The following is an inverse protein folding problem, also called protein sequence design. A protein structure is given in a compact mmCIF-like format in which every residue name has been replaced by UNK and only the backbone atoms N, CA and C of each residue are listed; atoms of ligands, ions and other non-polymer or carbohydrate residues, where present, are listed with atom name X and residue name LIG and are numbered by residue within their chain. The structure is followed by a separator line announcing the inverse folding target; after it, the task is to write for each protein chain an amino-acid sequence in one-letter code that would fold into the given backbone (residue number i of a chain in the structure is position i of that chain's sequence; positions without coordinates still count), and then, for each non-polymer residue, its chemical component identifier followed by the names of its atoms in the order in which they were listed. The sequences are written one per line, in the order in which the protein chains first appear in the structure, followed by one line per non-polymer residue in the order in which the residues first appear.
data_IF_718251957825
#
_entry.id   IF_718251957825
#
_cell.length_a   1.000
_cell.length_b   1.000
_cell.length_c   1.000
_cell.angle_alpha   90.00
_cell.angle_beta   90.00
_cell.angle_gamma   90.00
#
_symmetry.space_group_name_H-M   'P 1'
#
loop_
_entity.id
_entity.type
_entity.pdbx_description
1 polymer ?
#
# COMPACT_ATOMS: atom_id res chain seq x y z
N UNK A 1 -2.16 -19.07 22.46
CA UNK A 1 -1.68 -19.30 20.98
C UNK A 1 -1.77 -17.93 20.21
N UNK A 2 -0.55 -17.06 20.79
CA UNK A 2 -0.48 -15.50 20.66
C UNK A 2 0.01 -15.31 19.17
N UNK A 3 0.28 -16.30 18.40
CA UNK A 3 1.13 -15.70 16.99
C UNK A 3 0.12 -15.36 15.94
N UNK A 4 -0.93 -15.16 16.25
CA UNK A 4 -1.86 -14.66 15.07
C UNK A 4 -2.30 -13.22 15.34
N UNK A 5 -1.85 -12.65 16.89
CA UNK A 5 -2.14 -11.37 17.18
C UNK A 5 -0.58 -10.13 17.01
N UNK A 6 0.16 -10.75 16.38
CA UNK A 6 1.33 -10.16 16.55
C UNK A 6 1.63 -9.35 15.03
N UNK A 7 0.71 -9.84 13.88
CA UNK A 7 0.89 -9.32 12.72
C UNK A 7 0.75 -7.95 12.66
N UNK A 8 -0.96 -7.70 12.57
CA UNK A 8 -2.02 -6.29 12.60
C UNK A 8 -1.79 -5.69 13.42
N UNK A 9 -2.09 -5.88 14.86
CA UNK A 9 -2.47 -4.56 15.85
C UNK A 9 -1.13 -4.47 17.17
N UNK A 10 -0.62 -3.58 16.57
CA UNK A 10 0.64 -2.92 17.43
C UNK A 10 -0.04 -2.38 19.16
N UNK A 11 0.67 -3.31 20.22
CA UNK A 11 0.23 -2.74 21.07
C UNK A 11 1.42 -2.83 22.16
N UNK A 12 1.96 -1.24 22.21
CA UNK A 12 2.68 -1.32 22.76
C UNK A 12 3.49 -2.10 24.46
N UNK A 13 4.58 -2.23 24.59
CA UNK A 13 4.94 -3.06 25.97
C UNK A 13 4.57 -2.08 26.98
N UNK A 14 5.03 -0.96 26.88
CA UNK A 14 4.54 0.12 28.11
C UNK A 14 4.46 1.08 27.35
N UNK A 15 3.19 1.52 27.46
CA UNK A 15 2.07 2.97 27.26
C UNK A 15 3.03 4.17 27.53
N UNK A 16 3.33 4.44 28.66
CA UNK A 16 4.04 4.83 29.25
C UNK A 16 5.35 5.78 28.63
N UNK A 17 6.32 4.75 27.95
CA UNK A 17 7.72 5.37 27.40
C UNK A 17 7.76 4.77 26.44
N UNK A 18 6.80 5.45 24.87
CA UNK A 18 7.44 5.22 23.59
C UNK A 18 8.34 5.50 22.96
N UNK A 19 9.11 4.17 22.62
CA UNK A 19 10.21 4.19 21.61
C UNK A 19 10.01 5.35 20.62
N UNK A 20 10.68 5.34 19.78
CA UNK A 20 10.44 6.93 18.57
C UNK A 20 9.66 5.86 17.17
N UNK A 21 10.35 4.17 17.58
CA UNK A 21 9.63 2.99 16.37
C UNK A 21 8.31 2.94 16.69
N UNK A 22 7.65 2.62 17.93
CA UNK A 22 6.48 2.60 18.66
C UNK A 22 5.62 3.92 18.79
N UNK A 23 6.10 4.93 18.50
CA UNK A 23 5.17 6.31 18.14
C UNK A 23 4.84 6.37 16.28
N UNK A 24 5.61 5.75 15.89
CA UNK A 24 5.89 5.66 14.11
C UNK A 24 4.43 4.68 13.82
N UNK A 25 4.69 3.68 14.78
CA UNK A 25 3.97 2.28 14.58
C UNK A 25 2.15 2.65 14.92
N UNK A 26 2.64 3.35 16.18
CA UNK A 26 0.42 3.42 16.26
C UNK A 26 0.11 4.30 15.66
N UNK A 27 1.19 5.70 15.09
CA UNK A 27 0.93 6.36 13.93
C UNK A 27 0.31 5.65 12.52
N UNK A 28 1.27 4.65 11.98
CA UNK A 28 0.44 3.68 11.18
C UNK A 28 -0.49 3.28 11.05
N UNK A 29 -0.86 2.25 12.16
CA UNK A 29 -2.23 2.07 12.50
C UNK A 29 -3.46 2.67 12.47
N UNK A 30 -3.64 4.19 12.99
CA UNK A 30 -4.35 5.16 13.73
C UNK A 30 -4.58 5.22 11.61
N UNK A 31 -3.65 5.52 10.88
CA UNK A 31 -4.03 6.31 9.32
C UNK A 31 -3.64 4.76 8.38
N UNK A 32 -3.84 3.77 8.62
CA UNK A 32 -4.47 2.52 8.45
C UNK A 32 -4.85 3.03 6.67
N UNK A 33 -5.89 2.78 6.75
CA UNK A 33 -7.41 3.34 5.38
C UNK A 33 -6.30 4.20 4.49
N UNK A 34 -5.39 5.00 4.66
CA UNK A 34 -4.99 6.17 4.31
C UNK A 34 -3.68 5.66 3.69
N UNK A 35 -2.76 5.03 4.41
CA UNK A 35 -1.78 4.32 3.90
C UNK A 35 -2.00 3.55 2.39
N UNK A 36 -2.89 2.51 3.08
CA UNK A 36 -3.63 1.59 1.80
C UNK A 36 -3.73 2.16 0.72
N UNK A 37 -4.81 3.29 0.62
CA UNK A 37 -5.24 4.52 -0.28
C UNK A 37 -4.08 4.60 -1.41
N UNK A 38 -2.66 5.22 -0.35
CA UNK A 38 -1.92 5.59 -1.03
C UNK A 38 -0.93 4.13 -1.79
N UNK A 39 -0.90 3.36 -1.25
CA UNK A 39 -0.44 2.21 -1.73
C UNK A 39 -1.35 1.51 -3.01
N UNK A 40 -2.28 1.54 -3.11
CA UNK A 40 -2.71 0.79 -4.04
C UNK A 40 -2.93 2.29 -5.00
N UNK A 41 -3.15 3.36 -4.62
CA UNK A 41 -2.87 4.44 -5.79
C UNK A 41 -1.17 4.45 -6.80
N UNK A 42 -0.35 3.90 -6.08
CA UNK A 42 0.83 3.58 -6.49
C UNK A 42 0.92 2.91 -7.11
N UNK A 43 0.51 1.63 -6.70
CA UNK A 43 0.78 -0.33 -7.29
C UNK A 43 -0.29 0.17 -8.79
N UNK A 44 -1.51 0.99 -8.84
CA UNK A 44 -2.22 1.35 -9.81
C UNK A 44 -1.53 2.22 -11.18
N UNK A 45 -0.50 2.82 -10.78
CA UNK A 45 0.40 3.60 -11.67
C UNK A 45 1.38 2.91 -11.98
N UNK A 46 1.92 1.71 -11.37
CA UNK A 46 3.29 1.08 -11.48
C UNK A 46 2.76 -0.05 -12.17
N UNK A 47 1.55 -0.57 -11.86
CA UNK A 47 1.25 -2.11 -12.84
C UNK A 47 0.60 -1.88 -13.72
N UNK A 48 -0.67 -1.13 -13.79
CA UNK A 48 -1.20 -0.56 -14.60
C UNK A 48 -1.47 0.49 -15.67
N UNK A 49 -1.50 1.47 -15.01
CA UNK A 49 -1.40 2.62 -15.95
C UNK A 49 -0.38 3.21 -16.26
N UNK A 50 0.33 2.63 -17.79
CA UNK A 50 1.69 2.97 -18.07
C UNK A 50 1.59 4.48 -18.94
N UNK A 51 0.32 5.08 -18.96
CA UNK A 51 -0.16 6.44 -19.72
C UNK A 51 -1.06 6.88 -19.25
N UNK A 52 -0.40 8.20 -19.05
CA UNK A 52 -1.45 8.93 -17.99
C UNK A 52 -2.03 10.25 -18.96
N UNK A 53 -3.33 9.65 -19.54
CA UNK A 53 -4.29 10.42 -20.56
C UNK A 53 -5.40 9.79 -20.01
N UNK A 54 -6.29 9.81 -18.88
CA UNK A 54 -7.35 9.85 -18.94
C UNK A 54 -8.36 10.44 -18.71
N UNK A 55 -9.14 10.76 -19.19
CA UNK A 55 -10.17 11.84 -18.73
C UNK A 55 -10.50 11.82 -17.59
N UNK A 56 -10.88 13.64 -16.76
CA UNK A 56 -11.28 13.88 -15.44
C UNK A 56 -12.30 12.99 -15.00
N UNK A 57 -13.33 12.78 -15.67
CA UNK A 57 -14.49 11.47 -15.03
C UNK A 57 -13.86 10.30 -14.34
N UNK A 58 -13.08 9.93 -15.63
CA UNK A 58 -12.52 8.37 -15.04
C UNK A 58 -11.40 8.15 -14.15
N UNK A 59 -10.83 9.72 -13.98
CA UNK A 59 -10.40 9.78 -12.81
C UNK A 59 -10.80 9.90 -11.43
N UNK A 60 -11.97 10.10 -11.35
CA UNK A 60 -12.53 10.70 -10.38
C UNK A 60 -13.07 9.01 -10.18
N UNK A 61 -13.43 8.50 -10.92
CA UNK A 61 -14.63 7.34 -10.90
C UNK A 61 -13.37 6.26 -10.29
N UNK A 62 -11.95 6.21 -10.67
CA UNK A 62 -10.92 5.39 -10.20
C UNK A 62 -10.56 5.50 -8.44
N UNK A 63 -10.41 7.09 -8.59
CA UNK A 63 -10.01 7.47 -6.68
C UNK A 63 -11.16 6.77 -6.20
N UNK A 64 -12.84 6.76 -6.34
CA UNK A 64 -13.99 6.49 -5.35
C UNK A 64 -13.41 4.83 -5.67
N UNK A 65 -13.21 4.38 -6.59
CA UNK A 65 -12.80 2.76 -6.68
C UNK A 65 -11.88 1.96 -5.73
N UNK A 66 -10.60 2.90 -5.75
CA UNK A 66 -9.56 2.39 -4.96
C UNK A 66 -9.66 2.79 -3.52
N UNK A 67 -10.26 4.02 -3.06
CA UNK A 67 -10.89 4.07 -1.78
C UNK A 67 -12.05 3.29 -1.31
N UNK A 68 -12.72 2.75 -2.04
CA UNK A 68 -13.73 1.88 -1.28
C UNK A 68 -12.85 0.20 -1.63
N UNK A 69 -11.72 0.10 -2.07
CA UNK A 69 -11.28 -1.05 -2.15
C UNK A 69 -10.28 -1.02 -0.82
N UNK A 70 -9.94 0.39 -0.32
CA UNK A 70 -8.73 0.65 0.67
C UNK A 70 -9.66 0.50 1.53
N UNK A 71 -11.12 1.11 1.96
CA UNK A 71 -11.46 0.79 2.86
C UNK A 71 -11.69 -1.11 3.61
N UNK A 72 -12.29 -2.27 2.26
CA UNK A 72 -12.40 -3.23 2.43
C UNK A 72 -11.05 -4.06 2.93
N UNK A 73 -9.58 -3.59 2.33
CA UNK A 73 -8.37 -3.58 2.96
C UNK A 73 -7.83 -3.37 4.34
N UNK A 74 -8.38 -2.51 4.92
CA UNK A 74 -8.54 -1.74 6.30
C UNK A 74 -9.08 -2.68 7.27
N UNK A 75 -9.96 -3.56 6.61
CA UNK A 75 -10.74 -4.31 7.53
C UNK A 75 -10.03 -5.32 7.55
N UNK A 76 -9.38 -5.90 6.38
CA UNK A 76 -9.02 -7.16 6.32
C UNK A 76 -7.32 -7.10 6.85
N UNK A 77 -7.11 -5.76 7.31
CA UNK A 77 -5.51 -5.65 7.45
C UNK A 77 -5.87 -5.89 9.50
N UNK A 78 -6.55 -5.92 9.76
CA UNK A 78 -7.05 -5.75 11.47
C UNK A 78 -6.68 -7.66 11.72
N UNK A 79 -6.73 -8.77 10.51
CA UNK A 79 -6.11 -9.76 10.72
C UNK A 79 -5.42 -10.25 9.85
N UNK A 80 -5.02 -9.71 9.18
CA UNK A 80 -3.86 -9.97 8.09
C UNK A 80 -2.51 -8.68 7.53
N UNK A 81 -1.78 -9.33 7.53
CA UNK A 81 -0.61 -8.10 7.87
C UNK A 81 -0.86 -7.55 5.58
N UNK A 82 -1.67 -7.01 5.38
CA UNK A 82 -2.21 -6.20 4.02
C UNK A 82 -0.96 -5.22 3.79
N UNK A 83 -1.10 -4.04 4.79
CA UNK A 83 -0.45 -2.71 4.67
C UNK A 83 1.09 -3.17 4.07
N UNK A 84 1.76 -4.60 5.17
CA UNK A 84 3.28 -4.96 4.14
C UNK A 84 3.53 -5.73 3.08
N UNK A 85 2.23 -6.22 3.13
CA UNK A 85 2.36 -7.32 1.64
C UNK A 85 2.08 -6.41 0.40
N UNK A 86 1.48 -5.38 0.64
CA UNK A 86 1.19 -4.24 -0.47
C UNK A 86 2.78 -3.44 -0.70
N UNK A 87 3.10 -3.41 0.14
CA UNK A 87 4.53 -2.67 0.64
C UNK A 87 5.54 -3.38 -0.31
N UNK A 88 5.36 -4.87 -0.11
CA UNK A 88 6.22 -5.66 -0.92
C UNK A 88 6.00 -5.64 -2.08
N UNK A 89 5.11 -5.92 -2.52
CA UNK A 89 4.21 -5.78 -3.74
C UNK A 89 4.52 -4.35 -4.97
N UNK A 90 4.92 -3.41 -3.86
CA UNK A 90 5.06 -1.80 -4.43
C UNK A 90 6.76 -2.17 -4.78
N UNK A 91 7.23 -2.60 -3.97
CA UNK A 91 9.08 -2.78 -4.06
C UNK A 91 9.30 -3.42 -5.10
N UNK A 92 8.90 -4.82 -5.23
CA UNK A 92 8.77 -5.81 -6.27
C UNK A 92 8.98 -5.00 -7.77
N UNK A 93 7.46 -3.81 -7.81
CA UNK A 93 7.25 -3.38 -9.22
C UNK A 93 7.78 -2.21 -9.71
N UNK A 94 8.43 -1.61 -8.47
CA UNK A 94 10.03 -1.11 -8.43
C UNK A 94 10.85 -1.72 -9.05
N UNK A 95 11.26 -2.56 -8.58
CA UNK A 95 11.99 -2.79 -9.17
C UNK A 95 12.05 -3.50 -10.87
N UNK A 96 11.10 -4.43 -10.71
CA UNK A 96 10.95 -4.47 -12.05
C UNK A 96 10.73 -3.56 -13.24
N UNK A 97 10.28 -2.40 -12.86
CA UNK A 97 10.00 -1.35 -13.52
C UNK A 97 11.35 -0.48 -14.03
N UNK A 98 12.54 -0.73 -12.92
CA UNK A 98 13.58 0.03 -12.90
C UNK A 98 14.44 -0.79 -14.42
N UNK A 99 14.60 -2.31 -14.10
CA UNK A 99 14.72 -4.01 -14.62
C UNK A 99 14.82 -3.44 -16.10
N UNK A 100 13.00 -3.31 -16.10
CA UNK A 100 13.31 -3.16 -17.89
C UNK A 100 13.50 -1.61 -18.38
N UNK A 101 14.68 -1.93 -18.78
CA UNK A 101 14.96 -1.00 -19.73
C UNK A 101 14.64 -0.91 -20.74
N UNK A 102 13.96 0.27 -21.58
CA UNK A 102 13.08 -0.32 -22.98
C UNK A 102 15.02 -0.27 -23.47
N UNK A 103 15.22 -1.47 -23.45
CA UNK A 103 16.13 -2.41 -24.63
C UNK A 103 15.47 -2.57 -26.29
N UNK A 104 15.44 -1.14 -26.17
CA UNK A 104 16.08 -1.41 -28.14
C UNK A 104 14.06 -2.50 -28.55
N UNK A 105 13.08 -1.97 -28.56
CA UNK A 105 12.24 -2.74 -29.60
C UNK A 105 12.13 -1.10 -30.78
N UNK A 106 13.78 -0.93 -30.93
CA UNK A 106 13.60 -0.92 -32.47
C UNK A 106 14.19 -1.78 -33.40
N UNK A 107 12.88 -2.98 -33.17
CA UNK A 107 13.60 -3.86 -34.05
C UNK A 107 12.31 -4.34 -34.57
N UNK A 108 11.96 -3.90 -36.12
CA UNK A 108 10.99 -4.41 -37.26
C UNK A 108 9.88 -3.64 -36.42
#
# INVERSE_FOLDING_TARGET
MDWIQIASTYVPANPDQLTAYDSFRVWADKYRAWILFVELIIVYYLGFATRIRMPILKNVLLYILLFAGALIFAILDVQLPVKSAMFVAIAILVIVKVRIKPEQTGRK
#
